data_IF_663452540107
#
_entry.id   IF_663452540107
#
_cell.length_a   1.000
_cell.length_b   1.000
_cell.length_c   1.000
_cell.angle_alpha   90.00
_cell.angle_beta   90.00
_cell.angle_gamma   90.00
#
_symmetry.space_group_name_H-M   'P 1'
#
loop_
_entity.id
_entity.type
_entity.pdbx_description
1 polymer ?
#
# COMPACT_ATOMS: atom_id res chain seq x y z
N UNK A 1 -28.64 31.70 -8.14
CA UNK A 1 -27.93 30.76 -9.51
C UNK A 1 -28.48 29.64 -9.57
N UNK A 2 -29.42 29.04 -10.29
CA UNK A 2 -30.14 27.51 -10.00
C UNK A 2 -28.84 27.12 -10.40
N UNK A 3 -28.73 25.63 -9.31
CA UNK A 3 -27.69 24.82 -9.69
C UNK A 3 -28.59 23.73 -10.36
N UNK A 4 -28.09 23.69 -12.27
CA UNK A 4 -28.83 22.54 -12.91
C UNK A 4 -28.08 21.21 -12.55
N UNK A 5 -29.25 20.72 -12.47
CA UNK A 5 -29.22 19.05 -11.79
C UNK A 5 -28.97 18.27 -12.83
N UNK A 6 -27.66 17.90 -13.12
CA UNK A 6 -27.02 17.19 -14.00
C UNK A 6 -27.22 15.37 -13.82
N UNK A 7 -27.24 15.57 -12.55
CA UNK A 7 -27.53 13.90 -12.22
C UNK A 7 -28.92 13.66 -11.87
N UNK A 8 -29.98 14.67 -12.13
CA UNK A 8 -31.77 14.12 -12.32
C UNK A 8 -32.33 13.04 -12.29
N UNK A 9 -31.47 12.73 -12.99
CA UNK A 9 -31.97 10.75 -13.62
C UNK A 9 -31.75 9.95 -12.79
N UNK A 10 -30.72 10.03 -11.01
CA UNK A 10 -30.67 9.31 -10.20
C UNK A 10 -31.72 9.44 -9.43
N UNK A 11 -32.89 10.06 -9.05
CA UNK A 11 -33.75 10.23 -8.96
C UNK A 11 -35.11 9.10 -8.97
N UNK A 12 -34.67 9.26 -10.29
CA UNK A 12 -35.85 8.36 -11.13
C UNK A 12 -35.26 6.95 -11.24
N UNK A 13 -34.23 6.24 -10.79
CA UNK A 13 -33.96 5.18 -10.89
C UNK A 13 -34.86 4.04 -10.27
N UNK A 14 -34.89 2.69 -10.13
CA UNK A 14 -35.69 1.87 -9.44
C UNK A 14 -34.69 1.47 -8.21
N UNK A 15 -35.29 0.64 -7.51
CA UNK A 15 -34.24 0.03 -6.01
C UNK A 15 -33.67 -0.86 -6.96
N UNK A 16 -33.90 -1.82 -7.78
CA UNK A 16 -32.80 -2.24 -8.87
C UNK A 16 -31.46 -1.89 -8.82
N UNK A 17 -31.88 -0.53 -9.95
CA UNK A 17 -30.67 0.02 -10.78
C UNK A 17 -29.93 0.89 -9.96
N UNK A 18 -30.61 1.36 -8.33
CA UNK A 18 -29.55 1.77 -7.78
C UNK A 18 -29.17 1.32 -7.02
N UNK A 19 -29.13 -0.63 -6.65
CA UNK A 19 -28.45 -1.34 -5.82
C UNK A 19 -27.01 -1.47 -7.02
N UNK A 20 -27.70 -1.91 -7.97
CA UNK A 20 -26.82 -1.96 -9.33
C UNK A 20 -25.61 -0.88 -9.39
N UNK A 21 -26.06 0.58 -9.24
CA UNK A 21 -25.40 1.71 -9.16
C UNK A 21 -24.60 1.58 -8.13
N UNK A 22 -25.16 1.24 -6.55
CA UNK A 22 -24.09 1.45 -5.38
C UNK A 22 -23.14 0.24 -5.54
N UNK A 23 -23.45 -0.82 -6.14
CA UNK A 23 -22.49 -1.85 -6.49
C UNK A 23 -21.33 -1.70 -6.92
N UNK A 24 -21.81 -1.08 -8.62
CA UNK A 24 -20.59 -0.52 -9.54
C UNK A 24 -19.76 0.71 -8.82
N UNK A 25 -20.12 1.39 -7.18
CA UNK A 25 -19.56 2.75 -7.05
C UNK A 25 -18.55 1.99 -6.39
N UNK A 26 -19.16 1.08 -5.21
CA UNK A 26 -18.39 0.02 -4.33
C UNK A 26 -17.03 -0.61 -5.04
N UNK A 27 -17.45 -1.08 -6.11
CA UNK A 27 -16.36 -1.87 -7.05
C UNK A 27 -15.25 -1.11 -7.83
N UNK A 28 -15.72 0.42 -8.02
CA UNK A 28 -14.75 1.58 -8.27
C UNK A 28 -13.99 2.06 -7.43
N UNK A 29 -13.93 1.20 -5.90
CA UNK A 29 -13.35 2.18 -4.91
C UNK A 29 -13.85 2.77 -4.49
N UNK A 30 -14.82 3.30 -4.34
CA UNK A 30 -15.66 4.23 -3.37
C UNK A 30 -16.34 3.02 -2.18
N UNK A 31 -16.76 4.18 -1.07
CA UNK A 31 -17.78 3.08 -0.13
C UNK A 31 -19.36 2.76 -0.50
N UNK A 32 -19.70 2.11 0.17
CA UNK A 32 -20.92 1.81 -0.18
C UNK A 32 -22.00 2.85 0.14
N UNK A 33 -23.52 3.38 -0.67
CA UNK A 33 -23.72 4.32 -0.41
C UNK A 33 -24.70 4.23 0.60
N UNK A 34 -25.02 4.91 1.28
CA UNK A 34 -26.29 5.12 2.27
C UNK A 34 -27.86 5.17 2.15
N UNK A 35 -27.91 6.38 1.36
CA UNK A 35 -28.57 6.69 0.17
C UNK A 35 -28.61 7.43 -1.22
N UNK A 36 -29.62 8.21 -1.25
CA UNK A 36 -29.64 8.60 -3.21
C UNK A 36 -29.14 9.60 -2.89
N UNK A 37 -28.64 10.91 -1.47
CA UNK A 37 -27.93 11.62 -1.69
C UNK A 37 -26.37 11.75 -1.53
N UNK A 38 -26.20 10.89 -0.75
CA UNK A 38 -24.85 9.72 -0.74
C UNK A 38 -24.44 9.35 -2.02
N UNK A 39 -25.62 8.80 -2.66
CA UNK A 39 -25.00 8.10 -4.15
C UNK A 39 -24.88 9.18 -4.96
N UNK A 40 -25.17 10.37 -5.37
CA UNK A 40 -25.08 11.78 -6.14
C UNK A 40 -23.99 12.33 -5.83
N UNK A 41 -23.55 12.54 -4.52
CA UNK A 41 -22.35 13.37 -3.72
C UNK A 41 -20.77 12.13 -4.34
N UNK A 42 -21.21 10.98 -4.28
CA UNK A 42 -19.97 9.96 -4.91
C UNK A 42 -19.75 9.79 -6.19
N UNK A 43 -20.68 10.05 -6.78
CA UNK A 43 -20.89 9.91 -8.45
C UNK A 43 -20.62 11.30 -8.50
N UNK A 44 -20.54 12.82 -7.91
CA UNK A 44 -19.75 13.76 -8.68
C UNK A 44 -18.46 14.30 -7.79
N UNK A 45 -18.28 13.25 -7.09
CA UNK A 45 -16.68 12.68 -6.59
C UNK A 45 -15.83 11.61 -7.50
N UNK A 46 -16.67 11.00 -7.78
CA UNK A 46 -16.00 9.73 -9.01
C UNK A 46 -15.82 10.78 -10.60
N UNK A 47 -16.75 11.84 -11.11
CA UNK A 47 -16.35 12.29 -12.28
C UNK A 47 -15.84 13.60 -12.01
N UNK A 48 -15.31 13.96 -10.56
CA UNK A 48 -14.31 14.83 -10.38
C UNK A 48 -12.63 14.21 -10.83
N UNK A 49 -12.78 12.93 -9.65
CA UNK A 49 -11.66 12.63 -9.42
C UNK A 49 -10.76 11.32 -11.12
N UNK A 50 -11.62 11.03 -11.36
CA UNK A 50 -11.09 10.89 -13.33
C UNK A 50 -11.91 12.07 -14.88
N UNK A 51 -11.55 13.47 -14.31
CA UNK A 51 -12.05 14.40 -14.75
C UNK A 51 -12.88 14.36 -15.92
N UNK A 52 -14.35 13.30 -15.82
CA UNK A 52 -15.34 13.16 -16.87
C UNK A 52 -16.26 14.22 -16.62
N UNK A 53 -16.95 14.08 -17.52
CA UNK A 53 -18.12 15.41 -17.62
C UNK A 53 -18.69 15.07 -16.98
N UNK A 54 -19.61 16.16 -15.95
CA UNK A 54 -20.93 16.39 -15.15
C UNK A 54 -21.92 16.18 -15.98
N UNK A 55 -21.92 16.18 -17.08
CA UNK A 55 -23.39 16.09 -18.07
C UNK A 55 -23.39 14.76 -18.83
N UNK A 56 -22.59 13.36 -18.14
CA UNK A 56 -22.93 12.07 -18.72
C UNK A 56 -23.60 11.51 -18.57
N UNK A 57 -24.66 10.77 -19.57
CA UNK A 57 -25.37 10.03 -20.06
C UNK A 57 -25.36 8.82 -18.77
N UNK A 58 -26.75 8.52 -18.50
CA UNK A 58 -26.77 7.10 -17.70
C UNK A 58 -25.98 5.98 -17.71
N UNK A 59 -25.87 5.76 -19.42
CA UNK A 59 -25.37 4.13 -19.70
C UNK A 59 -23.78 4.62 -20.00
N UNK A 60 -23.59 6.08 -20.32
CA UNK A 60 -22.16 6.02 -20.33
C UNK A 60 -21.39 6.02 -18.67
N UNK A 61 -22.02 6.56 -17.81
CA UNK A 61 -21.75 6.74 -15.89
C UNK A 61 -21.78 5.07 -15.61
N UNK A 62 -22.46 4.39 -16.30
CA UNK A 62 -22.61 2.87 -16.22
C UNK A 62 -21.16 2.23 -16.24
N UNK A 63 -20.63 2.49 -17.75
CA UNK A 63 -19.61 2.13 -18.14
C UNK A 63 -18.67 2.66 -17.80
N UNK A 64 -18.80 4.11 -17.62
CA UNK A 64 -17.24 4.34 -16.56
C UNK A 64 -17.13 3.94 -15.41
N UNK A 65 -18.08 3.24 -14.35
CA UNK A 65 -17.53 2.79 -13.07
C UNK A 65 -17.75 1.47 -13.18
N UNK A 66 -17.66 0.80 -14.44
CA UNK A 66 -17.87 -0.37 -15.05
C UNK A 66 -15.94 -0.50 -15.11
N UNK A 67 -15.42 0.44 -15.72
CA UNK A 67 -14.45 0.54 -16.73
C UNK A 67 -13.16 0.35 -15.46
N UNK A 68 -13.89 1.27 -14.77
CA UNK A 68 -12.53 1.66 -13.03
C UNK A 68 -13.11 0.38 -12.25
N UNK A 69 -14.24 -0.25 -11.74
CA UNK A 69 -14.19 -1.34 -11.08
C UNK A 69 -13.60 -2.57 -11.57
N UNK A 70 -12.92 -2.75 -12.21
CA UNK A 70 -12.20 -4.01 -12.64
C UNK A 70 -10.51 -4.26 -12.57
N UNK A 71 -10.19 -4.87 -12.17
CA UNK A 71 -9.11 -5.99 -11.82
C UNK A 71 -8.51 -6.30 -12.95
N UNK A 72 -7.25 -6.38 -12.41
CA UNK A 72 -6.53 -7.22 -13.89
C UNK A 72 -6.68 -8.93 -13.77
N UNK A 73 -7.47 -9.30 -14.25
CA UNK A 73 -8.03 -11.01 -14.69
C UNK A 73 -9.10 -11.14 -14.21
N UNK A 74 -10.00 -10.26 -14.21
CA UNK A 74 -11.56 -9.81 -14.43
C UNK A 74 -12.28 -10.36 -15.26
N UNK A 75 -11.38 -10.24 -16.26
CA UNK A 75 -11.79 -9.87 -17.86
C UNK A 75 -10.48 -9.85 -18.88
N UNK A 76 -10.60 -10.74 -20.39
CA UNK A 76 -9.58 -10.28 -20.85
C UNK A 76 -9.29 -9.20 -21.57
N UNK A 77 -7.86 -9.43 -21.85
CA UNK A 77 -7.57 -7.72 -22.11
C UNK A 77 -7.05 -8.05 -23.56
N UNK A 78 -6.93 -7.62 -24.99
CA UNK A 78 -6.67 -7.73 -25.80
C UNK A 78 -6.46 -6.08 -26.82
N UNK A 79 -5.78 -5.74 -28.11
CA UNK A 79 -6.14 -4.84 -28.88
C UNK A 79 -6.94 -5.10 -29.40
N UNK A 80 -8.17 -3.98 -28.96
CA UNK A 80 -9.75 -4.15 -30.22
C UNK A 80 -10.01 -2.90 -30.55
N UNK A 81 -10.81 -2.56 -31.36
CA UNK A 81 -11.81 -1.39 -31.60
C UNK A 81 -12.92 -2.01 -31.08
N UNK A 82 -13.25 -0.39 -29.91
CA UNK A 82 -12.98 0.35 -29.92
C UNK A 82 -11.84 -0.27 -28.58
N UNK A 83 -10.63 0.57 -28.58
CA UNK A 83 -9.50 0.63 -27.35
C UNK A 83 -10.48 0.09 -26.35
N UNK A 84 -9.79 -1.26 -25.26
CA UNK A 84 -10.06 -1.62 -23.98
C UNK A 84 -9.35 -0.26 -22.90
N UNK A 85 -10.21 -0.06 -22.43
CA UNK A 85 -10.04 0.70 -20.85
C UNK A 85 -10.71 0.72 -19.44
N UNK A 86 -9.77 1.12 -18.70
CA UNK A 86 -10.03 0.73 -17.29
C UNK A 86 -8.84 0.28 -16.11
N UNK A 87 -9.45 0.48 -15.27
CA UNK A 87 -8.53 0.54 -14.05
C UNK A 87 -7.31 -1.24 -13.87
N UNK A 88 -8.22 -1.91 -14.72
CA UNK A 88 -7.64 -3.21 -14.99
C UNK A 88 -6.71 -3.28 -16.15
N UNK A 89 -6.60 -2.40 -17.06
CA UNK A 89 -5.63 -1.93 -17.73
C UNK A 89 -4.23 -0.80 -17.19
N UNK A 90 -4.85 0.04 -16.49
CA UNK A 90 -3.94 1.07 -15.64
C UNK A 90 -2.78 -0.14 -14.80
N UNK A 91 -3.34 -1.12 -13.97
CA UNK A 91 -2.74 -1.87 -13.15
C UNK A 91 -2.13 -2.84 -13.89
N UNK A 92 -2.50 -3.25 -15.62
CA UNK A 92 -1.72 -3.68 -16.15
C UNK A 92 -0.18 -2.74 -16.82
N UNK A 93 -0.43 -1.65 -17.15
CA UNK A 93 0.56 -1.16 -17.62
C UNK A 93 1.30 -0.28 -16.54
N UNK A 94 1.15 -0.37 -15.58
CA UNK A 94 2.00 -0.57 -14.08
C UNK A 94 3.00 -1.62 -13.43
N UNK A 95 2.16 -2.85 -13.65
CA UNK A 95 2.57 -3.58 -13.36
C UNK A 95 4.07 -4.07 -14.45
N UNK A 96 3.77 -3.91 -15.64
CA UNK A 96 4.76 -4.32 -17.19
C UNK A 96 5.81 -3.60 -16.59
N UNK A 97 5.56 -1.72 -16.45
CA UNK A 97 6.42 -1.10 -16.35
C UNK A 97 7.04 -1.28 -15.57
N UNK A 98 6.81 -1.57 -13.97
CA UNK A 98 8.07 -2.35 -12.87
C UNK A 98 8.65 -3.56 -13.49
N UNK A 99 8.14 -4.47 -13.98
CA UNK A 99 9.16 -5.40 -14.55
C UNK A 99 10.00 -5.21 -15.70
N UNK A 100 9.84 -4.05 -16.44
CA UNK A 100 10.76 -3.33 -17.59
C UNK A 100 10.76 -3.58 -18.67
N UNK A 101 9.42 -4.25 -18.58
CA UNK A 101 8.53 -4.70 -20.20
C UNK A 101 7.48 -3.30 -20.59
N UNK A 102 7.35 -1.95 -20.38
CA UNK A 102 6.40 -0.84 -20.18
C UNK A 102 7.41 0.47 -20.10
N UNK A 103 7.30 1.08 -21.37
CA UNK A 103 8.23 1.97 -21.04
C UNK A 103 7.57 3.88 -21.51
N UNK A 104 6.09 3.68 -22.12
CA UNK A 104 4.91 4.72 -21.85
C UNK A 104 4.17 4.85 -21.41
N UNK A 105 3.71 6.17 -21.08
CA UNK A 105 2.95 6.96 -20.03
C UNK A 105 1.72 5.51 -19.72
N UNK A 106 1.71 5.87 -18.08
CA UNK A 106 0.07 5.18 -18.17
C UNK A 106 -0.85 5.73 -18.22
N UNK A 107 -2.04 5.79 -19.15
CA UNK A 107 -2.99 6.21 -19.66
C UNK A 107 -4.17 5.04 -19.55
N UNK A 108 -4.19 3.98 -18.94
CA UNK A 108 -5.24 3.22 -18.56
C UNK A 108 -6.23 2.68 -20.11
N UNK A 109 -5.43 3.14 -21.37
CA UNK A 109 -5.88 2.43 -22.40
C UNK A 109 -5.00 1.11 -23.23
N UNK A 110 -5.57 0.03 -23.58
CA UNK A 110 -4.96 -1.34 -24.34
C UNK A 110 -4.18 -0.52 -25.43
N UNK A 111 -3.33 0.00 -25.48
CA UNK A 111 -2.73 0.26 -26.32
C UNK A 111 -1.82 -0.57 -27.40
N UNK A 112 -1.52 -0.57 -28.75
CA UNK A 112 -0.79 -1.65 -29.29
C UNK A 112 1.07 -1.65 -28.95
N UNK A 113 1.22 -0.24 -28.10
CA UNK A 113 2.03 -0.81 -27.64
C UNK A 113 2.06 -1.37 -26.59
N UNK A 114 1.42 -1.24 -25.82
CA UNK A 114 1.32 -2.61 -24.04
C UNK A 114 0.74 -3.77 -24.66
N UNK A 115 0.48 -3.73 -26.19
CA UNK A 115 0.12 -5.04 -26.47
C UNK A 115 1.64 -5.87 -27.01
N UNK A 116 2.65 -5.25 -27.25
CA UNK A 116 4.00 -5.71 -27.36
C UNK A 116 4.58 -5.77 -26.25
N UNK A 117 4.29 -4.95 -24.95
CA UNK A 117 5.19 -4.80 -23.77
C UNK A 117 4.57 -6.40 -23.14
N UNK A 118 3.21 -6.95 -23.57
CA UNK A 118 2.70 -8.03 -23.10
C UNK A 118 3.22 -9.26 -23.84
N UNK A 119 3.21 -9.19 -25.38
CA UNK A 119 4.00 -10.26 -25.90
C UNK A 119 5.86 -9.74 -25.99
N UNK A 120 6.24 -9.25 -25.08
CA UNK A 120 7.69 -9.33 -24.54
C UNK A 120 7.70 -9.73 -23.33
N UNK A 121 6.49 -9.72 -22.63
CA UNK A 121 6.66 -10.14 -21.31
C UNK A 121 6.25 -12.11 -21.43
N UNK A 122 5.37 -12.00 -22.29
CA UNK A 122 4.75 -13.63 -22.45
C UNK A 122 6.02 -14.55 -22.77
N UNK A 123 6.96 -13.94 -23.70
CA UNK A 123 8.16 -14.46 -24.39
C UNK A 123 9.18 -14.74 -23.14
N UNK A 124 9.23 -13.87 -22.40
CA UNK A 124 10.14 -13.75 -21.70
C UNK A 124 9.69 -15.06 -20.52
N UNK A 125 8.36 -14.94 -20.07
CA UNK A 125 7.25 -16.05 -19.06
C UNK A 125 7.96 -17.62 -20.10
N UNK A 126 7.77 -17.74 -20.74
CA UNK A 126 7.22 -18.88 -22.22
C UNK A 126 6.17 -19.22 -21.87
N UNK A 127 5.16 -17.86 -21.93
CA UNK A 127 3.75 -18.12 -22.22
C UNK A 127 3.36 -17.98 -23.93
N UNK A 128 2.23 -18.01 -24.17
CA UNK A 128 1.83 -18.00 -25.47
C UNK A 128 2.56 -16.52 -26.03
N UNK A 129 3.03 -16.36 -26.58
CA UNK A 129 3.07 -14.78 -27.15
C UNK A 129 1.82 -14.45 -28.36
N UNK A 130 0.58 -13.98 -27.89
CA UNK A 130 -0.24 -13.39 -28.72
C UNK A 130 -0.88 -12.25 -27.87
N UNK A 131 -0.06 -11.32 -27.45
CA UNK A 131 -0.80 -10.04 -26.48
C UNK A 131 -2.20 -10.10 -26.43
N UNK A 132 -2.45 -11.10 -25.78
CA UNK A 132 -3.65 -11.62 -24.90
C UNK A 132 -3.27 -11.35 -23.41
N UNK A 133 -4.27 -11.27 -22.70
CA UNK A 133 -3.76 -10.57 -20.91
C UNK A 133 -5.35 -11.51 -20.48
N UNK A 134 -5.17 -13.11 -20.67
CA UNK A 134 -5.86 -13.97 -19.91
C UNK A 134 -5.51 -14.21 -18.57
N UNK A 135 -6.03 -15.03 -18.27
CA UNK A 135 -5.98 -15.28 -16.78
C UNK A 135 -4.45 -15.72 -16.11
N UNK A 136 -4.22 -17.17 -16.88
CA UNK A 136 -2.48 -17.44 -16.91
C UNK A 136 -1.63 -16.34 -17.09
N UNK A 137 -1.85 -15.10 -17.90
CA UNK A 137 -1.07 -13.87 -18.07
C UNK A 137 -0.57 -13.45 -16.58
N UNK A 138 -2.39 -12.90 -16.85
CA UNK A 138 -3.01 -11.85 -15.15
C UNK A 138 -2.13 -12.35 -14.16
N UNK A 139 -2.16 -14.05 -13.80
CA UNK A 139 -1.24 -14.58 -12.63
C UNK A 139 -0.20 -14.87 -12.69
N UNK A 140 0.55 -14.98 -13.69
CA UNK A 140 2.29 -14.94 -13.87
C UNK A 140 2.14 -13.51 -13.62
N UNK A 141 2.00 -12.20 -14.36
CA UNK A 141 2.37 -10.96 -13.83
C UNK A 141 2.05 -10.71 -12.24
N UNK A 142 1.45 -11.62 -11.77
CA UNK A 142 1.11 -11.18 -10.30
C UNK A 142 2.13 -11.86 -9.40
N UNK A 143 2.20 -12.66 -9.86
CA UNK A 143 3.79 -13.68 -8.83
C UNK A 143 4.99 -13.35 -9.20
N UNK A 144 5.15 -12.50 -10.27
CA UNK A 144 6.64 -11.84 -10.03
C UNK A 144 6.37 -10.60 -9.45
N UNK A 145 5.45 -10.02 -9.09
CA UNK A 145 5.48 -9.05 -8.41
C UNK A 145 5.24 -9.71 -6.80
N UNK A 146 5.93 -9.36 -5.91
CA UNK A 146 6.06 -9.94 -4.59
C UNK A 146 4.58 -9.30 -4.00
N UNK A 147 3.51 -10.02 -3.53
CA UNK A 147 2.31 -9.51 -2.94
C UNK A 147 2.06 -8.16 -1.99
N UNK A 148 3.31 -7.39 -1.71
CA UNK A 148 3.26 -6.28 -1.06
C UNK A 148 3.58 -5.07 -2.24
N UNK A 149 3.60 -5.18 -3.66
CA UNK A 149 3.83 -4.07 -4.50
C UNK A 149 2.49 -3.13 -4.90
N UNK A 150 0.77 -3.61 -4.41
CA UNK A 150 -0.19 -2.78 -5.07
C UNK A 150 -0.67 -1.71 -3.81
N UNK A 151 0.52 -1.08 -3.33
CA UNK A 151 0.98 -0.08 -2.25
C UNK A 151 1.35 1.19 -2.93
N UNK A 152 2.04 1.07 -4.00
CA UNK A 152 3.28 2.26 -4.61
C UNK A 152 3.16 3.43 -5.28
N UNK A 153 1.38 2.85 -6.02
CA UNK A 153 1.16 4.55 -6.67
C UNK A 153 0.00 4.95 -5.73
N UNK A 154 -1.03 3.77 -5.59
CA UNK A 154 -2.64 4.34 -5.19
C UNK A 154 -2.42 4.56 -3.84
N UNK A 155 -1.84 4.26 -2.65
CA UNK A 155 -1.58 4.73 -1.10
C UNK A 155 -0.64 6.13 -1.50
N UNK A 156 0.17 6.11 -2.29
CA UNK A 156 0.75 7.92 -2.70
C UNK A 156 -0.52 8.79 -2.69
N UNK A 157 -1.38 8.44 -2.84
CA UNK A 157 -2.53 8.54 -3.58
C UNK A 157 -4.01 9.18 -2.35
N UNK A 158 -4.20 8.40 -1.92
CA UNK A 158 -5.35 8.17 -1.26
C UNK A 158 -5.49 7.73 0.27
N UNK A 159 -5.12 8.59 0.97
CA UNK A 159 -4.98 8.45 2.89
C UNK A 159 -4.60 9.38 3.56
N UNK A 160 -4.94 10.85 3.06
CA UNK A 160 -4.66 11.73 4.14
C UNK A 160 -3.42 11.91 4.84
N UNK A 161 -2.60 12.64 4.28
CA UNK A 161 -1.65 13.55 5.36
C UNK A 161 -2.21 14.76 6.25
N UNK A 162 -2.49 14.24 7.61
CA UNK A 162 -3.13 15.42 8.82
C UNK A 162 -2.11 16.23 8.28
N UNK A 163 -2.02 18.02 8.16
CA UNK A 163 -0.88 18.73 8.26
C UNK A 163 -1.04 19.02 10.21
N UNK A 164 0.29 18.03 10.58
CA UNK A 164 0.37 17.56 11.90
C UNK A 164 1.17 16.72 12.05
N UNK A 165 1.34 15.66 11.21
CA UNK A 165 2.59 14.53 11.64
C UNK A 165 3.62 14.40 11.42
N UNK A 166 4.26 14.97 12.28
CA UNK A 166 5.98 15.46 12.74
C UNK A 166 6.62 14.02 12.87
N UNK A 167 6.30 12.88 12.98
CA UNK A 167 7.00 11.57 13.17
C UNK A 167 7.09 10.35 12.24
N UNK A 168 8.11 9.86 11.77
CA UNK A 168 7.85 8.73 10.65
C UNK A 168 8.20 7.47 11.34
N UNK A 169 7.83 6.38 10.92
CA UNK A 169 8.78 5.30 11.88
C UNK A 169 9.54 4.42 10.85
N UNK A 170 10.43 3.85 10.17
CA UNK A 170 10.48 2.16 9.47
C UNK A 170 10.82 1.55 9.65
N UNK A 171 9.62 0.14 9.38
CA UNK A 171 9.69 -0.72 10.48
C UNK A 171 10.39 -1.71 9.15
N UNK A 172 10.85 -3.13 9.89
CA UNK A 172 11.29 -4.27 9.59
C UNK A 172 11.22 -5.55 10.27
N UNK A 173 10.46 -6.49 9.43
CA UNK A 173 9.74 -7.48 9.98
C UNK A 173 10.46 -8.62 9.12
N UNK A 174 11.19 -9.56 9.89
CA UNK A 174 11.83 -10.82 9.41
C UNK A 174 10.64 -12.00 8.59
N UNK A 175 11.45 -12.07 7.42
CA UNK A 175 10.27 -12.82 6.71
C UNK A 175 10.08 -14.44 7.18
N UNK A 176 9.55 -14.18 8.31
CA UNK A 176 9.31 -16.01 8.76
C UNK A 176 7.82 -16.25 9.45
N UNK A 177 7.37 -17.98 8.80
CA UNK A 177 6.58 -17.94 9.26
C UNK A 177 5.17 -18.00 7.97
N UNK A 178 3.78 -18.61 8.37
CA UNK A 178 3.00 -18.58 7.39
C UNK A 178 2.73 -17.05 6.66
N UNK A 179 2.69 -17.31 5.67
CA UNK A 179 2.47 -15.90 4.26
C UNK A 179 1.30 -15.22 4.82
N UNK A 180 -0.08 -15.99 5.31
CA UNK A 180 -0.75 -15.36 6.53
C UNK A 180 -0.96 -14.38 7.45
N UNK A 181 -0.06 -15.34 8.44
CA UNK A 181 0.32 -14.21 9.71
C UNK A 181 1.36 -13.35 9.68
N UNK A 182 2.05 -13.54 8.62
CA UNK A 182 2.90 -12.23 8.22
C UNK A 182 1.68 -11.02 7.96
N UNK A 183 0.83 -11.35 7.27
CA UNK A 183 0.15 -9.91 6.17
C UNK A 183 -0.86 -9.65 7.68
N UNK A 184 -1.57 -10.26 8.33
CA UNK A 184 -2.40 -10.09 9.53
C UNK A 184 -1.14 -9.08 10.45
N UNK A 185 0.12 -10.01 10.59
CA UNK A 185 0.73 -8.82 11.17
C UNK A 185 1.14 -7.09 10.57
N UNK A 186 1.70 -7.35 9.13
CA UNK A 186 1.80 -6.20 8.29
C UNK A 186 0.58 -5.33 8.62
N UNK A 187 -0.35 -5.36 8.41
CA UNK A 187 -1.86 -4.64 8.08
C UNK A 187 -1.78 -4.23 10.12
N UNK A 188 -1.91 -5.17 10.60
CA UNK A 188 -2.31 -4.89 12.01
C UNK A 188 -1.30 -3.49 12.58
N UNK A 189 0.51 -3.32 12.24
CA UNK A 189 1.03 -2.61 12.60
C UNK A 189 0.73 -1.03 11.71
N UNK A 190 0.78 -1.22 10.31
CA UNK A 190 -0.31 -0.15 9.81
C UNK A 190 -1.39 0.61 10.16
N UNK A 191 -2.23 -0.37 10.93
CA UNK A 191 -3.36 -0.13 11.16
C UNK A 191 -3.25 0.88 12.86
N UNK A 192 -2.31 0.34 13.73
CA UNK A 192 -1.68 0.82 14.48
C UNK A 192 -1.18 2.58 14.54
N UNK A 193 0.23 2.39 13.43
CA UNK A 193 0.36 3.91 13.23
C UNK A 193 -0.63 4.78 12.73
N UNK A 194 -1.04 4.51 11.56
CA UNK A 194 -2.64 4.93 11.69
C UNK A 194 -3.17 5.94 12.60
N UNK A 195 -3.94 4.93 13.49
CA UNK A 195 -4.34 5.15 14.75
C UNK A 195 -3.78 6.20 15.61
N UNK A 196 -2.34 6.05 16.02
CA UNK A 196 -1.40 7.08 16.42
C UNK A 196 -1.14 8.25 15.55
N UNK A 197 -1.72 8.31 14.19
CA UNK A 197 -1.14 9.98 13.33
C UNK A 197 0.48 9.60 12.89
N UNK A 198 0.93 8.10 13.17
CA UNK A 198 2.50 8.16 12.95
C UNK A 198 2.30 7.59 11.35
N UNK A 199 3.40 7.85 10.48
CA UNK A 199 3.71 7.89 9.03
C UNK A 199 4.79 6.53 9.36
N UNK A 200 4.49 5.51 8.66
CA UNK A 200 4.82 4.13 8.67
C UNK A 200 5.30 3.54 7.19
N UNK A 201 6.82 3.40 7.27
CA UNK A 201 7.28 3.07 5.85
C UNK A 201 7.51 1.60 6.09
N UNK A 202 7.68 0.58 5.55
CA UNK A 202 8.28 -0.73 5.38
C UNK A 202 9.78 -1.25 4.24
N UNK A 203 10.40 -1.98 5.14
CA UNK A 203 12.32 -1.92 4.03
C UNK A 203 11.72 -2.53 3.27
N UNK A 204 10.23 -3.50 3.43
CA UNK A 204 10.18 -4.60 2.20
C UNK A 204 10.28 -3.54 1.07
N UNK A 205 9.77 -2.73 1.17
CA UNK A 205 9.34 -1.56 0.02
C UNK A 205 10.99 -1.42 -0.60
N UNK A 206 12.04 -1.73 -0.35
CA UNK A 206 13.41 -1.35 -0.73
C UNK A 206 13.61 -1.78 -2.09
N UNK A 207 12.82 -2.79 -2.20
CA UNK A 207 13.95 -3.79 -3.36
C UNK A 207 13.85 -5.25 -3.49
N UNK A 208 13.84 -6.06 -4.65
CA UNK A 208 14.79 -7.64 -4.07
C UNK A 208 15.69 -7.74 -3.00
N UNK A 209 16.62 -7.20 -3.02
CA UNK A 209 17.75 -7.64 -2.02
C UNK A 209 17.26 -7.14 -0.69
N UNK A 210 17.32 -7.77 0.43
CA UNK A 210 16.87 -7.39 1.59
C UNK A 210 17.99 -8.03 2.68
N UNK A 211 19.31 -8.21 1.91
CA UNK A 211 20.54 -7.72 2.88
C UNK A 211 20.44 -6.17 3.89
N UNK A 212 20.96 -7.06 5.15
CA UNK A 212 21.34 -5.80 5.91
C UNK A 212 22.06 -4.39 5.50
N UNK A 213 23.00 -4.66 4.37
CA UNK A 213 23.61 -3.45 4.42
C UNK A 213 22.07 -2.47 3.47
N UNK A 214 21.50 -3.30 2.37
CA UNK A 214 21.15 -2.50 1.81
C UNK A 214 19.35 -2.23 2.67
N UNK A 215 19.21 -2.85 3.63
CA UNK A 215 18.29 -1.63 4.56
C UNK A 215 18.79 -1.12 5.60
N UNK A 216 20.15 -0.87 5.40
CA UNK A 216 20.68 0.11 6.28
C UNK A 216 20.76 1.43 5.10
N UNK A 217 21.41 1.22 4.18
CA UNK A 217 20.90 2.37 2.95
C UNK A 217 19.71 2.38 3.06
N UNK A 218 18.81 1.82 2.76
CA UNK A 218 17.18 2.45 2.51
C UNK A 218 16.81 3.26 3.42
N UNK A 219 16.65 2.42 4.85
CA UNK A 219 16.50 3.46 6.14
C UNK A 219 17.28 5.05 6.08
N UNK A 220 18.60 4.65 6.07
CA UNK A 220 19.19 5.91 6.00
C UNK A 220 18.61 6.74 4.80
N UNK A 221 18.07 6.07 3.62
CA UNK A 221 17.79 7.56 2.87
C UNK A 221 16.53 7.98 3.16
N UNK A 222 15.61 7.62 3.96
CA UNK A 222 14.18 7.56 4.05
C UNK A 222 14.32 8.52 5.46
N UNK A 223 15.17 8.36 6.50
CA UNK A 223 15.99 8.97 7.44
C UNK A 223 14.39 9.21 8.20
N UNK A 224 13.94 8.18 8.96
CA UNK A 224 13.22 8.02 9.53
C UNK A 224 13.38 9.02 11.44
N UNK A 225 12.29 8.98 12.03
CA UNK A 225 12.74 9.58 13.14
C UNK A 225 12.74 8.44 13.99
N UNK A 226 12.10 7.02 13.73
CA UNK A 226 12.72 5.64 14.35
C UNK A 226 12.88 4.70 13.49
N UNK A 227 13.56 3.75 13.17
CA UNK A 227 13.58 2.21 13.27
C UNK A 227 13.78 1.09 13.42
N UNK A 228 11.98 0.42 13.78
CA UNK A 228 11.71 -0.75 14.36
C UNK A 228 11.91 -1.94 13.61
N UNK A 229 12.51 -3.08 14.08
CA UNK A 229 13.19 -3.87 13.57
C UNK A 229 12.37 -5.17 14.57
N UNK A 230 11.52 -6.00 14.23
CA UNK A 230 11.24 -7.21 14.45
C UNK A 230 12.06 -8.72 14.19
N UNK A 231 12.79 -9.18 14.97
CA UNK A 231 13.63 -10.45 14.60
C UNK A 231 13.22 -11.60 15.04
N UNK A 232 12.59 -12.55 14.99
CA UNK A 232 12.42 -14.34 15.40
C UNK A 232 13.75 -14.79 16.04
N UNK A 233 13.42 -14.77 17.44
CA UNK A 233 14.29 -14.99 18.19
C UNK A 233 14.46 -16.07 19.45
N UNK A 234 14.47 -16.28 19.54
CA UNK A 234 15.04 -17.17 21.29
C UNK A 234 15.13 -16.23 22.42
N UNK A 235 15.46 -15.68 22.35
CA UNK A 235 15.83 -14.35 23.12
C UNK A 235 14.61 -13.46 23.11
N UNK A 236 13.84 -13.33 24.49
CA UNK A 236 12.65 -11.91 24.56
C UNK A 236 13.62 -10.84 25.05
N UNK A 237 14.10 -10.20 24.16
CA UNK A 237 14.55 -8.89 24.44
C UNK A 237 14.03 -7.70 23.66
N UNK A 238 14.56 -6.52 24.10
CA UNK A 238 14.24 -5.12 23.32
C UNK A 238 15.96 -4.84 23.24
N UNK A 239 16.54 -4.63 21.80
CA UNK A 239 18.01 -4.24 21.81
C UNK A 239 18.10 -2.60 21.41
N UNK A 240 18.90 -1.80 21.76
CA UNK A 240 19.31 -0.38 21.60
C UNK A 240 20.86 -0.76 21.12
N UNK A 241 21.13 0.30 20.81
CA UNK A 241 22.34 0.75 20.27
C UNK A 241 23.41 0.99 21.60
N UNK A 242 24.37 0.21 21.86
CA UNK A 242 25.14 0.20 23.34
C UNK A 242 26.83 0.15 22.39
N UNK A 243 27.08 0.81 22.45
CA UNK A 243 28.83 0.82 22.39
C UNK A 243 29.88 0.78 23.40
N UNK A 244 31.19 0.28 23.28
CA UNK A 244 31.82 0.84 23.95
C UNK A 244 31.77 2.28 24.83
N UNK A 245 32.01 3.17 24.26
CA UNK A 245 31.71 4.34 24.72
C UNK A 245 30.25 5.62 23.88
N UNK A 246 29.58 4.86 23.74
CA UNK A 246 28.91 5.58 22.93
C UNK A 246 27.47 5.10 22.99
N UNK A 247 25.77 5.42 23.15
CA UNK A 247 24.94 4.98 23.39
C UNK A 247 23.62 5.42 23.00
N UNK A 248 22.66 5.22 22.46
CA UNK A 248 21.50 5.81 21.89
C UNK A 248 20.61 6.00 23.25
N UNK A 249 20.52 7.53 23.59
CA UNK A 249 19.72 7.60 24.93
C UNK A 249 18.47 7.61 24.49
N UNK A 250 17.69 7.60 23.61
CA UNK A 250 16.41 7.86 22.89
C UNK A 250 15.99 6.42 23.17
N UNK A 251 16.91 5.58 21.89
CA UNK A 251 16.72 4.07 21.71
C UNK A 251 16.34 3.28 22.97
N UNK A 252 17.12 4.04 23.88
CA UNK A 252 17.37 2.87 25.46
C UNK A 252 16.26 3.07 26.17
N UNK A 253 15.65 4.70 26.27
CA UNK A 253 14.36 5.05 27.17
C UNK A 253 12.83 4.37 26.47
N UNK A 254 13.52 4.46 24.68
CA UNK A 254 12.08 3.53 24.14
C UNK A 254 12.12 1.93 24.63
N UNK A 255 13.78 1.43 24.54
CA UNK A 255 13.56 -0.16 25.02
C UNK A 255 13.38 -0.59 26.65
N UNK A 256 13.77 0.38 27.44
CA UNK A 256 12.88 0.35 28.79
C UNK A 256 11.31 0.13 28.59
N UNK A 257 10.70 1.39 28.19
CA UNK A 257 9.38 1.95 28.18
C UNK A 257 8.45 0.49 27.22
N UNK A 258 8.76 0.42 26.16
CA UNK A 258 8.57 -0.38 25.56
C UNK A 258 8.97 -2.13 25.88
N UNK A 259 9.94 -2.40 26.76
CA UNK A 259 10.53 -3.58 27.52
C UNK A 259 9.63 -4.12 28.60
N UNK A 260 9.06 -2.72 29.02
CA UNK A 260 8.45 -2.97 30.70
C UNK A 260 7.16 -3.67 29.81
N UNK A 261 6.18 -3.18 28.78
CA UNK A 261 5.07 -3.03 28.04
C UNK A 261 5.00 -4.92 28.18
N UNK A 262 5.71 -4.88 27.12
CA UNK A 262 6.31 -6.10 26.17
C UNK A 262 6.76 -7.43 26.94
N UNK A 263 7.38 -7.10 28.40
CA UNK A 263 7.46 -8.20 28.94
C UNK A 263 9.08 -8.78 28.32
N UNK A 264 10.02 -7.94 28.13
CA UNK A 264 10.78 -8.04 27.35
C UNK A 264 11.98 -7.38 28.46
N UNK A 265 13.34 -7.85 28.62
CA UNK A 265 14.21 -7.15 28.93
C UNK A 265 15.07 -6.23 27.62
N UNK A 266 15.25 -4.85 28.30
CA UNK A 266 15.81 -4.38 27.51
C UNK A 266 17.55 -4.48 27.81
N UNK A 267 18.65 -4.10 25.93
CA UNK A 267 19.80 -5.29 26.06
C UNK A 267 20.29 -4.08 25.35
N UNK A 268 21.58 -3.50 25.61
CA UNK A 268 22.26 -2.87 25.18
C UNK A 268 23.49 -3.78 24.12
N UNK A 269 23.33 -3.88 22.90
CA UNK A 269 24.11 -4.37 21.61
C UNK A 269 25.00 -2.86 20.81
N UNK A 270 25.49 -3.07 20.08
CA UNK A 270 26.27 -3.00 18.69
C UNK A 270 26.27 -3.65 17.76
N UNK A 271 24.96 -4.06 17.44
CA UNK A 271 24.56 -4.90 16.20
C UNK A 271 24.64 -3.91 14.43
N UNK A 272 24.90 -4.21 13.66
CA UNK A 272 24.97 -3.29 12.48
C UNK A 272 24.03 -2.58 12.25
N UNK A 273 22.56 -3.15 12.32
CA UNK A 273 21.49 -2.49 12.03
C UNK A 273 21.21 -1.40 13.20
N UNK A 274 21.84 -1.50 14.34
CA UNK A 274 21.54 -0.35 15.17
C UNK A 274 22.85 0.75 15.11
N UNK A 275 23.92 0.28 14.72
CA UNK A 275 25.01 1.22 14.81
C UNK A 275 25.21 2.25 13.61
N UNK A 276 24.98 1.48 12.26
CA UNK A 276 25.00 1.85 10.89
C UNK A 276 23.96 2.80 10.36
N UNK A 277 22.65 2.20 11.20
CA UNK A 277 21.64 3.63 11.24
C UNK A 277 21.50 4.83 11.72
N UNK A 278 21.06 5.79 10.71
CA UNK A 278 21.23 7.06 11.63
C UNK A 278 19.78 7.38 12.50
N UNK A 279 18.95 7.01 12.06
CA UNK A 279 17.58 7.13 12.38
C UNK A 279 17.54 6.54 14.14
N UNK A 280 17.08 6.63 15.35
CA UNK A 280 16.61 6.14 16.63
C UNK A 280 16.38 4.38 16.07
N UNK A 281 17.51 3.40 16.47
CA UNK A 281 16.96 2.09 15.95
C UNK A 281 16.88 0.90 16.97
N UNK A 282 15.62 -0.02 17.09
CA UNK A 282 15.15 -0.87 18.20
C UNK A 282 15.39 -2.17 17.57
N UNK A 283 15.47 -3.27 18.28
CA UNK A 283 15.04 -4.58 17.56
C UNK A 283 14.66 -5.39 18.62
N UNK A 284 13.16 -5.50 18.43
CA UNK A 284 12.52 -6.53 19.42
C UNK A 284 12.36 -8.04 19.11
N UNK A 285 13.32 -8.59 19.40
CA UNK A 285 13.69 -9.87 19.52
C UNK A 285 12.70 -10.52 19.96
N UNK A 286 12.05 -12.08 19.44
CA UNK A 286 11.19 -12.77 20.43
C UNK A 286 9.95 -13.30 19.14
N UNK A 287 9.16 -14.18 19.05
CA UNK A 287 8.03 -14.68 18.55
C UNK A 287 6.98 -13.14 18.65
N UNK A 288 7.24 -12.32 17.67
CA UNK A 288 6.54 -11.29 17.36
C UNK A 288 5.00 -11.21 17.50
N UNK A 289 4.90 -12.17 16.43
CA UNK A 289 3.18 -12.36 15.77
C UNK A 289 2.12 -12.98 17.14
N UNK A 290 2.77 -13.50 18.42
CA UNK A 290 2.54 -13.25 19.58
C UNK A 290 1.99 -12.46 20.52
N UNK A 291 2.90 -10.98 20.15
CA UNK A 291 3.02 -10.07 20.82
C UNK A 291 1.73 -9.32 20.98
N UNK A 292 1.42 -8.90 22.25
CA UNK A 292 0.22 -7.26 22.30
C UNK A 292 1.04 -5.82 21.74
N UNK A 293 1.34 -5.82 20.71
CA UNK A 293 1.63 -4.64 20.50
C UNK A 293 0.64 -3.21 19.86
N UNK A 294 -0.36 -3.07 20.77
CA UNK A 294 -1.76 -1.90 20.58
C UNK A 294 -0.79 -0.61 21.10
N UNK A 295 0.18 -0.73 21.80
CA UNK A 295 0.49 0.68 22.67
C UNK A 295 1.93 1.20 22.18
N UNK A 296 2.11 0.09 21.14
CA UNK A 296 3.74 0.58 20.49
C UNK A 296 3.87 1.88 20.17
N UNK A 297 2.96 2.29 19.18
CA UNK A 297 2.98 3.68 19.07
C UNK A 297 2.38 4.66 19.42
N UNK A 298 1.96 4.67 20.63
CA UNK A 298 1.65 5.39 21.79
C UNK A 298 2.97 5.97 22.08
N UNK A 299 3.25 4.54 22.14
CA UNK A 299 4.93 4.91 23.56
C UNK A 299 5.73 5.50 22.98
N UNK A 300 5.68 5.51 21.51
CA UNK A 300 6.81 5.85 20.52
C UNK A 300 6.36 7.77 20.69
N UNK A 301 5.14 7.85 20.44
CA UNK A 301 4.97 9.81 20.34
C UNK A 301 5.33 10.18 21.57
N UNK A 302 4.54 9.44 22.58
CA UNK A 302 5.02 10.18 24.34
C UNK A 302 6.21 10.47 24.64
N UNK A 303 7.55 9.22 24.14
CA UNK A 303 9.37 9.94 24.34
C UNK A 303 9.38 10.54 23.16
N UNK A 304 8.65 10.68 21.90
CA UNK A 304 9.41 12.02 21.23
C UNK A 304 8.45 13.51 21.66
N UNK A 305 6.85 13.17 22.59
CA UNK A 305 6.59 14.70 22.60
C UNK A 305 7.15 15.08 23.84
N UNK A 306 7.87 14.27 25.12
CA UNK A 306 8.95 14.62 25.92
C UNK A 306 10.17 15.67 25.64
N UNK A 307 10.63 15.38 23.94
CA UNK A 307 12.00 15.86 23.54
C UNK A 307 12.12 16.89 22.67
N UNK A 308 10.72 16.94 22.19
CA UNK A 308 10.59 18.15 21.37
C UNK A 308 9.21 19.12 22.05
#
# INVERSE_FOLDING_TARGET
>A
MIKQDHLGYIDKLSEEELLDLSNKIQSAGYHFPKDTNECRSLIELFLSDYNLDKSISKDNLWLELLNHGYKLGDRILNFSNPVLKGSDVEELQELLSRLGFYSEPINSEYSQELMKSVEAFQENRGLTIDGVVGLNTAIEIKKLIRPNLDTSLNEAIKGFKKPGSMLNVCIYVENIGEYKEQVIFYEKLKDLGNKSGINISFVSEAGEDLGKENIISFVNKINPSVFLTFENNKLSTIDYFQGKHSLSNIGKKLAEIIGSKLEKKPNGKSNMLLKNTKAVSIIINGNFYQININSLFEIISGVYSDIY
#
